data_IF_494131453390
#
_entry.id   IF_494131453390
#
_cell.length_a   1.000
_cell.length_b   1.000
_cell.length_c   1.000
_cell.angle_alpha   90.00
_cell.angle_beta   90.00
_cell.angle_gamma   90.00
#
_symmetry.space_group_name_H-M   'P 1'
#
loop_
_entity.id
_entity.type
_entity.pdbx_description
1 polymer ?
#
# COMPACT_ATOMS: atom_id res chain seq x y z
N UNK A 1 11.12 45.76 23.81
CA UNK A 1 11.99 44.68 22.82
C UNK A 1 11.46 43.57 23.57
N UNK A 2 10.29 42.81 22.72
CA UNK A 2 10.55 41.11 23.25
C UNK A 2 11.78 40.30 22.44
N UNK A 3 12.33 40.22 23.20
CA UNK A 3 14.21 39.34 23.14
C UNK A 3 13.27 38.26 21.98
N UNK A 4 14.13 37.88 20.90
CA UNK A 4 13.85 37.10 20.11
C UNK A 4 14.72 36.03 21.41
N UNK A 5 13.84 34.69 21.50
CA UNK A 5 14.67 33.61 21.94
C UNK A 5 14.97 32.85 20.76
N UNK A 6 15.85 32.30 20.35
CA UNK A 6 16.58 31.26 19.77
C UNK A 6 16.21 30.01 20.55
N UNK A 7 15.50 29.05 20.08
CA UNK A 7 15.57 27.53 20.92
C UNK A 7 16.70 26.75 21.02
N UNK A 8 17.70 26.56 22.07
CA UNK A 8 18.62 25.59 21.68
C UNK A 8 18.13 24.52 21.54
N UNK A 9 18.58 24.34 19.68
CA UNK A 9 18.54 23.11 19.43
C UNK A 9 19.46 21.71 20.46
N UNK A 10 19.45 20.45 20.16
CA UNK A 10 19.58 19.66 20.76
C UNK A 10 21.28 19.47 20.14
N UNK A 11 21.72 18.83 20.56
CA UNK A 11 23.41 17.93 19.85
C UNK A 11 23.26 16.85 19.12
N UNK A 12 23.58 16.46 18.00
CA UNK A 12 23.42 15.33 17.77
C UNK A 12 24.82 14.94 17.25
N UNK A 13 24.90 13.47 17.74
CA UNK A 13 26.44 12.50 16.93
C UNK A 13 26.23 12.80 15.95
N UNK A 14 27.46 12.80 15.05
CA UNK A 14 27.90 13.18 13.45
C UNK A 14 27.92 11.66 12.81
N UNK A 15 26.96 11.35 13.09
CA UNK A 15 26.22 9.93 11.94
C UNK A 15 25.00 9.64 11.89
N UNK A 16 24.90 8.58 11.13
CA UNK A 16 23.75 8.30 10.90
C UNK A 16 22.38 8.54 11.82
N UNK A 17 22.78 7.74 13.41
CA UNK A 17 22.06 7.73 14.60
C UNK A 17 21.71 9.73 14.93
N UNK A 18 22.86 10.01 14.59
CA UNK A 18 22.51 11.49 14.60
C UNK A 18 21.79 12.79 13.66
N UNK A 19 21.92 12.19 12.29
CA UNK A 19 21.71 12.91 11.53
C UNK A 19 19.68 12.05 11.20
N UNK A 20 19.55 11.18 11.87
CA UNK A 20 17.87 10.47 11.94
C UNK A 20 16.88 10.97 13.00
N UNK A 21 17.95 11.35 14.33
CA UNK A 21 17.31 12.54 15.32
C UNK A 21 17.45 13.56 15.04
N UNK A 22 18.36 14.04 14.36
CA UNK A 22 18.83 15.68 13.76
C UNK A 22 17.06 16.16 12.94
N UNK A 23 17.00 15.17 12.02
CA UNK A 23 15.83 14.96 10.99
C UNK A 23 14.23 15.24 12.01
N UNK A 24 14.10 14.54 12.66
CA UNK A 24 13.45 13.99 14.04
C UNK A 24 12.61 15.34 14.51
N UNK A 25 14.25 15.75 15.25
CA UNK A 25 13.86 16.58 15.89
C UNK A 25 13.17 18.41 15.01
N UNK A 26 13.79 18.55 13.91
CA UNK A 26 13.57 19.76 13.18
C UNK A 26 12.30 19.66 12.49
N UNK A 27 11.77 18.13 12.43
CA UNK A 27 10.17 18.38 12.21
C UNK A 27 9.64 18.98 13.21
N UNK A 28 9.28 18.37 14.38
CA UNK A 28 8.81 18.97 15.65
C UNK A 28 8.97 20.47 15.96
N UNK A 29 9.98 20.84 15.96
CA UNK A 29 10.41 22.31 16.67
C UNK A 29 10.09 22.88 15.25
N UNK A 30 10.08 22.82 14.11
CA UNK A 30 10.04 23.80 12.97
C UNK A 30 7.69 23.85 12.53
N UNK A 31 7.47 22.95 13.00
CA UNK A 31 6.18 22.50 12.57
C UNK A 31 5.42 22.26 13.94
N UNK A 32 4.97 23.74 14.85
CA UNK A 32 4.02 23.77 15.69
C UNK A 32 2.98 23.17 16.05
N UNK A 33 2.26 22.65 15.04
CA UNK A 33 1.06 22.43 14.18
C UNK A 33 1.17 21.30 13.48
N UNK A 34 1.83 20.45 13.61
CA UNK A 34 1.74 19.03 12.86
C UNK A 34 2.09 18.36 14.24
N UNK A 35 0.94 17.34 14.26
CA UNK A 35 0.40 16.59 14.94
C UNK A 35 0.79 15.35 15.26
N UNK A 36 0.93 14.71 14.36
CA UNK A 36 1.42 13.47 13.82
C UNK A 36 2.08 13.64 12.25
N UNK A 37 3.72 12.57 12.55
CA UNK A 37 4.11 12.42 11.26
C UNK A 37 4.65 10.82 11.37
N UNK A 38 5.49 10.49 10.26
CA UNK A 38 5.49 8.71 9.99
C UNK A 38 6.88 9.08 9.43
N UNK A 39 7.40 7.45 9.95
CA UNK A 39 8.48 6.89 8.93
C UNK A 39 8.26 6.18 7.64
N UNK A 40 8.67 6.75 6.64
CA UNK A 40 8.10 5.96 5.10
C UNK A 40 9.53 4.59 4.82
N UNK A 41 9.49 3.16 4.38
CA UNK A 41 10.02 2.38 4.09
C UNK A 41 9.23 1.86 3.02
N UNK A 42 9.81 1.29 1.94
CA UNK A 42 9.87 1.05 0.56
C UNK A 42 9.39 -0.43 0.74
N UNK A 43 8.88 -1.33 0.18
CA UNK A 43 8.45 -2.49 0.31
C UNK A 43 9.67 -3.31 -1.29
N UNK A 44 9.71 -2.39 -2.10
CA UNK A 44 11.45 -2.71 -2.62
C UNK A 44 12.06 -2.22 -2.27
N UNK A 45 12.66 -2.07 -1.45
CA UNK A 45 13.99 -1.41 -0.58
C UNK A 45 15.16 -2.12 -1.26
N UNK A 46 15.15 -3.34 -1.37
CA UNK A 46 15.94 -4.51 -2.07
C UNK A 46 15.92 -4.67 -3.07
N UNK A 47 15.54 -3.93 -4.22
CA UNK A 47 15.18 -3.77 -5.71
C UNK A 47 13.42 -3.84 -5.96
N UNK A 48 13.49 -5.10 -5.59
CA UNK A 48 11.99 -5.32 -6.55
C UNK A 48 11.19 -5.72 -5.23
N UNK A 49 9.68 -5.97 -5.72
CA UNK A 49 8.72 -6.27 -4.33
C UNK A 49 8.18 -7.40 -5.00
N UNK A 50 9.51 -8.63 -5.75
CA UNK A 50 9.06 -10.00 -5.98
C UNK A 50 9.44 -11.00 -5.32
N UNK A 51 9.47 -10.61 -4.02
CA UNK A 51 8.90 -11.65 -2.20
C UNK A 51 7.31 -11.88 -2.44
N UNK A 52 6.92 -11.40 -2.98
CA UNK A 52 5.10 -11.20 -2.44
C UNK A 52 4.52 -12.08 -3.44
N UNK A 53 5.29 -12.36 -4.64
CA UNK A 53 4.89 -13.44 -5.78
C UNK A 53 5.42 -14.76 -5.45
N UNK A 54 6.02 -15.00 -4.61
CA UNK A 54 6.51 -16.60 -4.64
C UNK A 54 5.30 -16.96 -3.45
N UNK A 55 5.64 -18.34 -3.95
CA UNK A 55 4.98 -19.37 -3.18
C UNK A 55 5.48 -19.62 -2.39
N UNK A 56 6.82 -19.35 -2.06
CA UNK A 56 7.44 -19.50 -0.54
C UNK A 56 7.47 -18.19 -0.06
N UNK A 57 6.82 -17.37 -0.03
CA UNK A 57 6.55 -16.00 0.81
C UNK A 57 6.47 -16.06 2.38
N UNK A 58 7.42 -15.86 2.66
CA UNK A 58 7.58 -15.81 4.35
C UNK A 58 7.25 -14.22 4.51
N UNK A 59 6.09 -13.73 4.59
CA UNK A 59 5.79 -12.54 5.09
C UNK A 59 6.37 -12.03 6.67
N UNK A 60 6.18 -13.04 7.66
CA UNK A 60 6.71 -12.65 9.01
C UNK A 60 7.87 -12.22 8.88
N UNK A 61 8.98 -13.54 8.47
CA UNK A 61 10.60 -13.07 8.50
C UNK A 61 11.01 -11.71 7.79
N UNK A 62 10.09 -11.77 6.75
CA UNK A 62 10.34 -10.18 5.92
C UNK A 62 10.25 -9.11 6.86
N UNK A 63 9.15 -9.18 7.68
CA UNK A 63 8.44 -8.07 8.43
C UNK A 63 9.49 -8.16 9.78
N UNK A 64 10.03 -8.82 10.18
CA UNK A 64 10.97 -9.14 11.47
C UNK A 64 12.39 -8.48 10.64
N UNK A 65 12.80 -8.73 9.95
CA UNK A 65 13.67 -7.92 9.30
C UNK A 65 13.93 -6.67 9.00
N UNK A 66 12.83 -5.90 8.25
CA UNK A 66 12.65 -4.96 8.25
C UNK A 66 12.65 -3.88 9.78
N UNK A 67 11.85 -4.66 10.67
CA UNK A 67 11.45 -3.78 11.98
C UNK A 67 12.96 -3.95 12.55
N UNK A 68 12.96 -4.80 12.33
CA UNK A 68 14.77 -5.17 13.13
C UNK A 68 15.79 -3.93 12.44
N UNK A 69 15.78 -3.58 11.23
CA UNK A 69 16.87 -2.88 10.85
C UNK A 69 16.03 -1.64 11.38
N UNK A 70 15.08 -1.19 10.99
CA UNK A 70 14.32 0.28 11.79
C UNK A 70 14.51 0.31 13.25
N UNK A 71 15.04 -0.48 14.14
CA UNK A 71 14.80 -0.86 15.22
C UNK A 71 16.36 -0.44 15.35
N UNK A 72 17.40 -1.50 15.09
CA UNK A 72 18.85 -1.05 14.93
C UNK A 72 19.25 0.53 14.74
N UNK A 73 18.59 1.25 13.43
CA UNK A 73 18.74 2.54 13.46
C UNK A 73 17.88 3.88 14.38
N UNK A 74 17.32 3.08 15.09
CA UNK A 74 16.70 3.80 16.32
C UNK A 74 15.80 4.72 16.17
N UNK A 75 15.01 4.68 14.79
CA UNK A 75 13.92 5.43 14.36
C UNK A 75 13.08 5.76 15.50
N UNK A 76 12.57 4.89 16.42
CA UNK A 76 11.60 4.44 17.48
C UNK A 76 12.70 4.96 18.76
N UNK A 77 13.56 5.27 19.26
CA UNK A 77 13.80 5.15 20.87
C UNK A 77 13.72 6.44 20.71
N UNK A 78 13.75 7.68 20.41
CA UNK A 78 13.65 9.58 20.90
C UNK A 78 12.40 10.14 21.23
N UNK A 79 12.94 10.91 22.08
CA UNK A 79 11.41 11.54 22.48
C UNK A 79 10.94 12.42 21.25
N UNK A 80 11.61 12.79 19.81
CA UNK A 80 10.81 12.79 19.04
C UNK A 80 10.37 12.00 17.64
N UNK A 81 9.96 10.69 18.60
CA UNK A 81 9.56 9.69 17.39
C UNK A 81 8.54 9.43 16.47
N UNK A 82 8.47 8.99 15.33
CA UNK A 82 7.56 9.34 14.42
C UNK A 82 6.27 8.48 15.52
N UNK A 83 4.88 9.13 14.92
CA UNK A 83 4.02 8.57 15.11
C UNK A 83 2.95 7.32 14.62
N UNK A 84 3.87 7.39 13.00
CA UNK A 84 3.34 5.97 12.74
C UNK A 84 4.36 5.50 11.61
N UNK A 85 4.49 4.15 10.94
CA UNK A 85 5.23 3.96 10.07
C UNK A 85 4.03 3.28 8.52
N UNK A 86 4.73 4.43 7.49
CA UNK A 86 4.48 4.04 5.71
C UNK A 86 5.13 3.26 5.23
N UNK A 87 3.75 2.47 4.61
CA UNK A 87 4.70 1.45 3.91
C UNK A 87 4.69 1.82 2.11
N UNK A 88 5.38 1.91 0.91
CA UNK A 88 5.58 2.05 -0.06
C UNK A 88 5.39 0.76 -0.94
N UNK A 89 4.19 0.87 -1.38
CA UNK A 89 3.74 -0.53 -2.38
C UNK A 89 4.65 -0.29 -3.75
N UNK A 90 4.84 0.91 -4.00
CA UNK A 90 4.92 1.67 -5.57
C UNK A 90 3.39 1.68 -6.29
N UNK A 91 3.04 2.94 -6.50
CA UNK A 91 2.04 3.85 -7.02
C UNK A 91 1.28 3.05 -8.24
N UNK A 92 2.03 2.28 -9.38
CA UNK A 92 1.43 1.98 -10.18
C UNK A 92 0.28 1.30 -9.81
N UNK A 93 -0.67 0.94 -10.66
CA UNK A 93 -1.81 0.02 -11.04
C UNK A 93 -1.45 -1.29 -11.25
N UNK A 94 -1.51 -2.72 -10.52
CA UNK A 94 -1.24 -3.60 -10.63
C UNK A 94 -0.97 -4.12 -12.18
N UNK A 95 -2.24 -4.49 -12.88
CA UNK A 95 -1.62 -4.42 -14.18
C UNK A 95 -1.18 -3.54 -15.43
N UNK A 96 -1.32 -2.66 -15.10
CA UNK A 96 -0.25 -1.60 -15.80
C UNK A 96 0.90 -2.04 -16.22
N UNK A 97 1.50 -1.80 -17.94
CA UNK A 97 2.77 -1.70 -18.14
C UNK A 97 3.75 -1.85 -17.90
N UNK A 98 3.98 -0.74 -16.47
CA UNK A 98 5.06 -0.45 -16.12
C UNK A 98 4.69 -1.35 -14.92
N UNK A 99 4.00 -1.79 -13.93
CA UNK A 99 3.84 -2.57 -12.60
C UNK A 99 4.17 -3.95 -13.45
N UNK A 100 3.34 -4.94 -14.09
CA UNK A 100 3.41 -5.73 -14.94
C UNK A 100 4.63 -6.82 -14.76
N UNK A 101 5.94 -6.46 -14.74
CA UNK A 101 7.22 -7.31 -14.24
C UNK A 101 7.50 -7.41 -13.44
N UNK A 102 6.76 -7.00 -11.93
CA UNK A 102 7.43 -7.15 -10.52
C UNK A 102 5.94 -6.44 -9.57
N UNK A 103 4.92 -5.77 -9.64
CA UNK A 103 4.12 -5.34 -8.84
C UNK A 103 2.53 -5.58 -9.31
N UNK A 104 2.31 -6.89 -10.62
CA UNK A 104 0.68 -7.39 -10.36
C UNK A 104 0.68 -7.93 -9.43
N UNK A 105 -0.12 -8.10 -8.16
CA UNK A 105 -0.30 -8.45 -6.94
C UNK A 105 -1.95 -9.73 -7.10
N UNK A 106 -1.80 -10.49 -6.54
CA UNK A 106 -3.31 -11.65 -6.53
C UNK A 106 -3.70 -11.20 -5.13
N UNK A 107 -4.56 -11.99 -4.70
CA UNK A 107 -5.36 -11.94 -3.27
C UNK A 107 -4.16 -12.56 -2.18
N UNK A 108 -3.58 -13.29 -2.82
CA UNK A 108 -2.64 -14.00 -2.25
C UNK A 108 -0.72 -13.10 -1.47
N UNK A 109 -1.14 -12.24 -3.03
CA UNK A 109 0.04 -11.14 -2.41
C UNK A 109 -0.12 -9.90 -2.02
N UNK A 110 -1.65 -9.57 -1.65
CA UNK A 110 -2.16 -8.46 -0.62
C UNK A 110 -1.76 -9.34 0.43
N UNK A 111 -2.10 -10.24 0.92
CA UNK A 111 -2.60 -10.83 2.09
C UNK A 111 -1.13 -11.03 2.86
N UNK A 112 -0.03 -11.17 1.66
CA UNK A 112 1.39 -11.38 2.26
C UNK A 112 1.97 -9.85 2.44
N UNK A 113 1.53 -8.98 1.78
CA UNK A 113 1.76 -7.49 2.20
C UNK A 113 1.27 -6.99 3.67
N UNK A 114 0.05 -7.53 3.97
CA UNK A 114 -0.60 -7.16 5.00
C UNK A 114 -0.34 -8.18 6.00
N UNK A 115 0.13 -9.04 6.09
CA UNK A 115 0.95 -9.67 6.64
C UNK A 115 2.12 -9.10 7.15
N UNK A 116 2.82 -8.87 6.33
CA UNK A 116 4.37 -8.28 6.87
C UNK A 116 4.01 -6.92 7.34
N UNK A 117 2.91 -6.35 6.96
CA UNK A 117 3.01 -4.88 7.60
C UNK A 117 2.43 -4.83 9.04
N UNK A 118 1.41 -5.93 9.15
CA UNK A 118 1.24 -6.52 10.72
C UNK A 118 2.68 -6.84 11.70
N UNK A 119 3.38 -7.50 10.94
CA UNK A 119 4.22 -8.39 11.82
C UNK A 119 5.14 -6.40 11.84
N UNK A 120 5.51 -6.08 10.89
CA UNK A 120 6.16 -4.65 11.42
C UNK A 120 6.08 -3.82 12.36
N UNK A 121 4.91 -3.63 12.18
CA UNK A 121 3.90 -2.42 13.39
C UNK A 121 3.61 -3.38 14.32
N UNK A 122 3.73 -4.83 14.90
CA UNK A 122 3.37 -5.28 16.39
C UNK A 122 4.90 -5.42 16.76
N UNK A 123 5.55 -5.48 16.30
CA UNK A 123 7.28 -5.61 16.38
C UNK A 123 8.18 -4.11 16.75
N UNK A 124 7.43 -2.87 16.16
CA UNK A 124 7.52 -1.51 16.67
C UNK A 124 6.51 -1.27 17.22
N UNK A 125 5.46 -1.24 17.76
CA UNK A 125 4.68 -0.83 18.50
C UNK A 125 3.86 -0.17 17.89
N UNK A 126 3.90 0.54 16.57
CA UNK A 126 3.50 1.49 15.85
C UNK A 126 2.25 1.03 14.69
N UNK A 127 1.33 1.91 14.73
CA UNK A 127 0.15 2.16 13.55
C UNK A 127 0.90 2.39 11.96
N UNK A 128 0.55 1.34 11.44
CA UNK A 128 0.83 1.74 10.07
C UNK A 128 0.06 2.40 8.87
N UNK A 129 0.38 3.37 8.21
CA UNK A 129 -0.73 3.68 6.91
C UNK A 129 0.02 2.90 5.55
N UNK A 130 -1.14 2.73 4.46
CA UNK A 130 -0.54 1.91 3.41
C UNK A 130 -0.23 3.07 2.81
N UNK A 131 0.51 3.38 1.60
CA UNK A 131 1.11 4.26 0.52
C UNK A 131 2.05 4.04 -0.34
N UNK A 132 2.39 4.21 -1.69
CA UNK A 132 0.96 4.80 -2.47
C UNK A 132 0.13 3.56 -2.89
N UNK A 133 -0.64 2.86 -2.58
CA UNK A 133 -2.37 1.91 -3.30
C UNK A 133 -2.56 2.45 -4.49
N UNK A 134 -2.50 1.79 -5.33
CA UNK A 134 -3.52 2.41 -6.83
C UNK A 134 -4.79 2.33 -6.74
N UNK A 135 -5.66 3.24 -6.77
CA UNK A 135 -6.48 2.54 -7.15
C UNK A 135 -7.25 2.37 -8.02
N UNK A 136 -7.09 1.55 -8.86
CA UNK A 136 -7.27 1.07 -10.15
C UNK A 136 -8.46 -0.35 -9.56
N UNK A 137 -9.14 -0.71 -10.18
CA UNK A 137 -10.16 -1.98 -10.34
C UNK A 137 -10.12 -3.25 -11.34
N UNK A 138 -10.35 -3.84 -11.29
CA UNK A 138 -10.39 -5.09 -12.12
C UNK A 138 -12.07 -4.95 -12.32
N UNK A 139 -12.01 -4.54 -13.97
CA UNK A 139 -13.19 -4.34 -14.79
C UNK A 139 -14.13 -5.89 -14.94
N UNK A 140 -15.22 -5.61 -14.85
CA UNK A 140 -16.19 -6.99 -14.82
C UNK A 140 -16.43 -6.89 -16.53
N UNK A 141 -17.19 -8.08 -17.31
CA UNK A 141 -17.83 -8.11 -18.22
C UNK A 141 -19.05 -7.24 -18.03
N UNK A 142 -19.92 -7.06 -17.31
CA UNK A 142 -21.10 -6.49 -17.07
C UNK A 142 -20.48 -4.75 -17.10
N UNK A 143 -19.63 -4.40 -16.57
CA UNK A 143 -18.87 -3.30 -16.66
C UNK A 143 -18.61 -2.71 -18.10
N UNK A 144 -17.85 -3.66 -18.85
CA UNK A 144 -17.01 -3.05 -19.55
C UNK A 144 -15.83 -2.42 -19.35
N UNK A 145 -14.89 -1.89 -20.64
CA UNK A 145 -13.79 -1.44 -20.11
C UNK A 145 -13.61 0.24 -20.58
N UNK A 146 -15.05 0.49 -20.84
CA UNK A 146 -15.21 1.90 -21.63
C UNK A 146 -14.55 2.41 -20.89
N UNK A 147 -14.32 2.71 -19.63
CA UNK A 147 -14.84 3.63 -18.62
C UNK A 147 -13.36 3.72 -17.55
N UNK A 148 -12.72 2.67 -18.23
CA UNK A 148 -11.07 2.63 -17.60
C UNK A 148 -10.13 1.75 -18.51
N UNK A 149 -8.94 2.79 -18.59
CA UNK A 149 -7.91 2.22 -19.28
C UNK A 149 -7.50 0.77 -19.04
N UNK A 150 -7.09 -0.32 -19.78
CA UNK A 150 -6.30 -1.24 -19.73
C UNK A 150 -5.15 -1.02 -19.05
N UNK A 151 -4.27 0.52 -19.66
CA UNK A 151 -3.21 0.77 -18.48
C UNK A 151 -3.61 1.00 -16.91
N UNK A 152 -4.60 1.37 -16.50
CA UNK A 152 -5.18 1.31 -14.92
C UNK A 152 -5.93 0.45 -14.58
N UNK A 153 -5.94 -0.95 -15.08
CA UNK A 153 -6.26 -2.18 -14.34
C UNK A 153 -5.41 -2.58 -13.62
N UNK A 154 -6.19 -3.06 -12.19
CA UNK A 154 -5.50 -2.92 -11.48
C UNK A 154 -6.69 -3.98 -10.13
N UNK A 155 -5.68 -5.15 -9.25
CA UNK A 155 -6.52 -5.84 -8.22
C UNK A 155 -6.26 -4.95 -6.81
N UNK A 156 -5.87 -3.92 -6.25
CA UNK A 156 -5.56 -2.88 -5.39
C UNK A 156 -7.14 -2.41 -4.79
N UNK A 157 -7.65 -1.86 -6.12
CA UNK A 157 -9.30 -1.13 -5.46
C UNK A 157 -9.89 -2.17 -5.15
N UNK A 158 -9.87 -3.39 -6.17
CA UNK A 158 -10.47 -4.51 -5.79
C UNK A 158 -10.65 -5.53 -5.01
N UNK A 159 -9.50 -5.62 -4.38
CA UNK A 159 -8.53 -6.27 -3.05
C UNK A 159 -9.35 -5.21 -2.07
N UNK A 160 -8.80 -4.18 -1.52
CA UNK A 160 -9.57 -3.46 -0.60
C UNK A 160 -10.63 -2.76 -0.58
N UNK A 161 -11.30 -2.54 -1.36
CA UNK A 161 -13.12 -1.89 -1.32
C UNK A 161 -13.85 -2.75 -1.63
N UNK A 162 -13.72 -4.05 -2.56
CA UNK A 162 -14.52 -5.17 -2.34
C UNK A 162 -15.04 -5.14 -4.15
N UNK A 163 -15.36 -6.09 -4.34
CA UNK A 163 -16.51 -6.17 -6.02
C UNK A 163 -17.11 -6.99 -5.82
N UNK A 164 -18.61 -7.16 -5.51
CA UNK A 164 -19.65 -8.51 -5.76
C UNK A 164 -19.58 -8.74 -6.48
N UNK A 165 -19.82 -8.17 -7.70
CA UNK A 165 -20.03 -8.16 -8.88
C UNK A 165 -18.81 -9.66 -9.44
N UNK A 166 -17.56 -9.77 -8.81
CA UNK A 166 -16.91 -10.47 -9.22
C UNK A 166 -17.13 -12.07 -8.19
N UNK A 167 -17.37 -11.73 -6.84
CA UNK A 167 -17.20 -12.66 -6.42
C UNK A 167 -16.17 -13.97 -5.99
N UNK A 168 -16.10 -14.75 -5.94
CA UNK A 168 -15.32 -16.03 -6.61
C UNK A 168 -15.20 -16.52 -7.45
N UNK A 169 -15.69 -16.04 -8.28
CA UNK A 169 -15.57 -16.72 -9.67
C UNK A 169 -14.31 -15.54 -10.80
N UNK A 170 -13.36 -15.47 -11.10
CA UNK A 170 -13.09 -14.89 -12.14
C UNK A 170 -13.12 -14.68 -13.39
N UNK A 171 -14.03 -15.52 -14.01
CA UNK A 171 -14.23 -15.50 -15.42
C UNK A 171 -15.27 -14.18 -15.73
N UNK A 172 -15.66 -13.78 -14.67
CA UNK A 172 -16.82 -12.21 -14.29
C UNK A 172 -16.44 -11.18 -14.91
N UNK A 173 -14.89 -11.48 -14.61
CA UNK A 173 -13.85 -10.23 -14.84
C UNK A 173 -13.89 -9.88 -16.52
N UNK A 174 -13.23 -9.20 -17.02
CA UNK A 174 -13.40 -8.46 -18.61
C UNK A 174 -12.25 -9.30 -19.37
N UNK A 175 -12.50 -9.74 -20.50
CA UNK A 175 -11.46 -10.75 -20.67
C UNK A 175 -10.59 -10.29 -21.61
N UNK A 176 -10.56 -9.23 -21.67
CA UNK A 176 -9.06 -8.21 -21.73
C UNK A 176 -8.14 -7.81 -20.53
N UNK A 177 -8.68 -8.05 -19.42
CA UNK A 177 -7.97 -7.91 -17.81
C UNK A 177 -7.47 -9.45 -18.03
N UNK A 178 -8.42 -10.10 -18.22
CA UNK A 178 -7.86 -12.09 -18.34
C UNK A 178 -6.78 -12.15 -18.51
N UNK A 179 -6.58 -11.96 -20.38
CA UNK A 179 -5.74 -11.96 -21.36
C UNK A 179 -4.46 -11.40 -21.41
N UNK A 180 -4.62 -10.26 -20.46
CA UNK A 180 -3.09 -9.36 -19.95
C UNK A 180 -2.01 -10.36 -19.91
N UNK A 181 -1.22 -10.72 -20.65
CA UNK A 181 0.36 -11.28 -20.87
C UNK A 181 0.72 -10.97 -19.59
N UNK A 182 1.70 -11.98 -18.62
CA UNK A 182 2.52 -12.33 -17.87
C UNK A 182 3.40 -12.63 -18.10
N UNK A 183 5.23 -12.07 -17.30
CA UNK A 183 5.80 -13.01 -17.41
C UNK A 183 5.97 -14.44 -16.56
N UNK A 184 5.87 -15.56 -17.00
CA UNK A 184 5.97 -16.79 -16.54
C UNK A 184 6.95 -17.06 -15.38
N UNK A 185 8.39 -16.54 -15.81
CA UNK A 185 9.32 -16.53 -14.60
C UNK A 185 9.09 -16.22 -13.91
N UNK A 186 8.73 -15.05 -13.39
CA UNK A 186 7.62 -14.20 -12.39
C UNK A 186 7.17 -14.49 -11.69
N UNK A 187 5.53 -14.75 -12.29
CA UNK A 187 4.70 -14.95 -11.77
C UNK A 187 3.98 -16.68 -11.64
N UNK A 188 5.01 -17.63 -12.45
CA UNK A 188 4.65 -19.02 -12.71
C UNK A 188 3.90 -19.72 -14.04
N UNK A 189 2.93 -18.09 -14.59
CA UNK A 189 1.45 -18.39 -15.13
C UNK A 189 1.84 -17.19 -16.21
N UNK A 190 0.95 -17.61 -17.45
CA UNK A 190 1.14 -16.67 -18.82
C UNK A 190 0.07 -15.65 -18.19
N UNK A 191 -1.04 -15.46 -18.35
CA UNK A 191 -2.02 -14.74 -18.09
C UNK A 191 -2.72 -14.09 -16.75
N UNK A 192 -2.99 -13.21 -16.39
CA UNK A 192 -3.59 -12.61 -15.35
C UNK A 192 -4.53 -13.03 -15.04
N UNK A 193 -5.75 -13.83 -15.60
CA UNK A 193 -6.73 -14.71 -15.51
C UNK A 193 -6.06 -16.00 -14.93
N UNK A 194 -5.04 -16.64 -15.43
CA UNK A 194 -4.45 -17.52 -14.44
C UNK A 194 -3.72 -17.49 -13.20
N UNK A 195 -3.42 -16.14 -13.16
CA UNK A 195 -2.82 -15.63 -11.97
C UNK A 195 -3.68 -15.12 -10.82
N UNK A 196 -4.57 -14.91 -11.23
CA UNK A 196 -6.41 -14.71 -10.41
C UNK A 196 -6.75 -16.14 -10.18
N UNK A 197 -6.79 -17.10 -10.76
CA UNK A 197 -7.00 -18.67 -10.30
C UNK A 197 -6.25 -18.80 -9.10
N UNK A 198 -5.31 -18.89 -8.87
CA UNK A 198 -4.08 -19.00 -8.45
C UNK A 198 -4.77 -19.26 -6.86
N UNK A 199 -5.57 -18.18 -6.53
CA UNK A 199 -6.08 -17.91 -5.15
C UNK A 199 -7.26 -18.43 -4.49
N UNK A 200 -7.47 -19.71 -5.65
CA UNK A 200 -8.37 -20.76 -5.05
C UNK A 200 -9.76 -20.46 -4.29
N UNK A 201 -10.30 -19.81 -5.22
CA UNK A 201 -11.27 -19.35 -4.90
C UNK A 201 -11.79 -18.37 -3.86
N UNK A 202 -10.43 -16.88 -3.57
CA UNK A 202 -10.76 -16.27 -2.72
C UNK A 202 -12.00 -15.25 -3.42
N UNK A 203 -12.91 -14.65 -2.83
CA UNK A 203 -13.85 -14.01 -2.73
C UNK A 203 -13.55 -12.41 -2.91
N UNK A 204 -13.75 -11.66 -4.01
CA UNK A 204 -13.10 -10.50 -4.79
C UNK A 204 -14.31 -9.66 -4.19
N UNK A 205 -15.68 -10.36 -3.45
CA UNK A 205 -16.93 -9.09 -3.46
C UNK A 205 -16.26 -9.15 -2.06
N UNK A 206 -15.78 -9.43 -1.33
CA UNK A 206 -15.43 -8.98 0.48
C UNK A 206 -14.25 -7.57 0.12
N UNK A 207 -14.98 -6.55 0.94
CA UNK A 207 -14.36 -5.26 1.36
C UNK A 207 -13.20 -5.54 2.69
N UNK A 208 -11.77 -6.18 1.49
CA UNK A 208 -10.85 -6.19 3.33
C UNK A 208 -10.54 -4.77 3.72
N UNK A 209 -10.55 -3.49 3.39
CA UNK A 209 -10.71 -2.20 4.33
C UNK A 209 -11.30 -2.60 5.22
N UNK A 210 -12.43 -3.12 5.73
CA UNK A 210 -13.13 -3.75 6.54
C UNK A 210 -11.96 -4.15 7.60
N UNK A 211 -10.70 -4.81 7.37
CA UNK A 211 -9.96 -6.07 8.37
C UNK A 211 -8.94 -5.20 8.36
N UNK A 212 -8.54 -4.04 8.00
CA UNK A 212 -6.93 -3.15 8.13
C UNK A 212 -7.38 -2.65 9.42
N UNK A 213 -7.80 -2.95 10.55
CA UNK A 213 -7.58 -2.65 11.89
C UNK A 213 -6.62 -4.13 12.73
N UNK A 214 -7.14 -4.93 11.95
CA UNK A 214 -6.87 -6.28 12.70
C UNK A 214 -4.95 -5.97 12.29
N UNK A 215 -4.80 -5.52 11.19
CA UNK A 215 -3.34 -5.71 10.79
C UNK A 215 -2.59 -4.23 11.15
N UNK A 216 -3.20 -3.60 12.04
CA UNK A 216 -2.59 -1.95 12.63
C UNK A 216 -2.63 -1.37 11.95
N UNK A 217 -3.24 -1.18 10.51
CA UNK A 217 -3.59 -0.11 9.84
C UNK A 217 -4.63 0.56 9.46
N UNK A 218 -4.11 2.41 9.96
CA UNK A 218 -4.87 3.00 10.23
C UNK A 218 -5.40 3.97 8.99
N UNK A 219 -4.72 3.84 7.98
CA UNK A 219 -5.13 5.03 6.54
C UNK A 219 -4.59 4.15 5.38
N UNK A 220 -5.18 4.63 4.28
CA UNK A 220 -4.79 4.01 3.26
C UNK A 220 -4.82 5.33 2.42
N UNK A 221 -3.70 5.85 1.94
CA UNK A 221 -3.70 6.59 0.67
C UNK A 221 -3.26 6.54 -0.81
N UNK A 222 -4.47 6.70 -1.39
CA UNK A 222 -4.84 6.32 -2.44
C UNK A 222 -4.46 7.11 -3.83
N UNK A 223 -3.83 6.01 -4.30
CA UNK A 223 -2.95 6.78 -5.82
C UNK A 223 -1.79 7.70 -5.87
N UNK A 224 -1.11 7.69 -6.62
CA UNK A 224 0.05 8.42 -7.03
C UNK A 224 0.60 9.38 -8.04
N UNK A 225 1.54 9.22 -8.75
CA UNK A 225 1.60 10.18 -10.22
C UNK A 225 1.44 9.68 -11.06
N UNK A 226 1.20 8.24 -11.44
CA UNK A 226 0.37 7.57 -12.79
C UNK A 226 -0.36 6.78 -12.12
N UNK A 227 -1.33 6.43 -11.75
CA UNK A 227 -2.18 5.47 -11.19
C UNK A 227 -3.69 6.43 -11.17
N UNK A 228 -4.80 5.35 -10.59
CA UNK A 228 -6.17 6.01 -10.06
C UNK A 228 -5.58 6.38 -8.81
N UNK A 229 -6.57 7.67 -8.33
CA UNK A 229 -6.25 7.97 -6.91
C UNK A 229 -7.87 8.40 -7.30
N UNK A 230 -8.15 9.05 -5.55
CA UNK A 230 -9.10 9.82 -5.29
C UNK A 230 -9.70 10.91 -5.62
N UNK A 231 -7.69 11.87 -5.82
CA UNK A 231 -7.88 13.34 -6.08
C UNK A 231 -7.23 12.86 -7.48
N UNK A 232 -7.96 14.03 -8.52
CA UNK A 232 -6.63 13.90 -9.54
C UNK A 232 -5.65 14.90 -9.90
N UNK A 233 -4.57 14.63 -10.07
CA UNK A 233 -3.29 15.64 -10.49
C UNK A 233 -2.69 16.00 -11.63
N UNK A 234 -4.28 15.48 -12.50
CA UNK A 234 -3.78 15.55 -13.98
C UNK A 234 -3.14 14.57 -14.58
N UNK A 235 -2.21 13.93 -14.26
CA UNK A 235 -1.18 12.61 -15.14
C UNK A 235 -1.92 11.63 -14.45
N UNK A 236 -3.49 11.20 -13.24
CA UNK A 236 -4.20 10.02 -13.19
C UNK A 236 -5.11 9.76 -14.17
N UNK A 237 -5.24 8.65 -14.13
CA UNK A 237 -5.54 7.33 -14.72
C UNK A 237 -7.26 8.12 -14.58
N UNK A 238 -8.62 7.68 -15.21
CA UNK A 238 -9.86 7.76 -14.98
C UNK A 238 -10.38 6.04 -14.46
N UNK A 239 -11.38 5.64 -13.72
CA UNK A 239 -11.83 4.77 -13.24
C UNK A 239 -13.62 4.85 -13.42
N UNK A 240 -13.67 5.90 -13.93
CA UNK A 240 -15.86 6.53 -14.17
C UNK A 240 -16.28 6.67 -12.90
N UNK A 241 -15.25 6.83 -11.97
CA UNK A 241 -15.74 6.93 -10.85
C UNK A 241 -16.12 5.67 -9.47
N UNK A 242 -15.61 4.53 -9.99
CA UNK A 242 -15.59 3.14 -9.53
C UNK A 242 -15.03 3.01 -7.67
N UNK A 243 -13.95 3.77 -7.57
CA UNK A 243 -13.35 4.18 -6.51
C UNK A 243 -13.90 5.00 -5.68
N UNK A 244 -14.63 6.45 -5.93
CA UNK A 244 -15.26 7.22 -5.45
C UNK A 244 -16.31 6.77 -4.99
N UNK A 245 -17.36 5.84 -5.89
CA UNK A 245 -18.51 5.22 -5.23
C UNK A 245 -18.19 4.41 -4.27
N UNK A 246 -16.92 3.48 -4.23
CA UNK A 246 -16.78 2.39 -3.11
C UNK A 246 -16.06 3.04 -2.04
N UNK A 247 -15.40 4.64 -1.87
CA UNK A 247 -15.17 4.96 -0.40
C UNK A 247 -16.77 5.17 0.10
N UNK A 248 -17.60 6.09 -0.86
CA UNK A 248 -18.93 6.23 -0.16
C UNK A 248 -19.44 5.32 0.76
N UNK A 249 -19.07 3.91 -0.02
CA UNK A 249 -20.01 2.11 0.68
C UNK A 249 -19.13 2.46 1.82
N UNK A 250 -17.94 2.63 1.58
CA UNK A 250 -16.85 2.38 3.20
C UNK A 250 -17.56 3.48 4.13
N UNK A 251 -17.11 4.67 4.10
CA UNK A 251 -17.86 5.63 4.78
C UNK A 251 -19.44 5.55 5.26
N UNK A 252 -20.17 4.44 4.81
CA UNK A 252 -21.33 4.45 5.11
C UNK A 252 -21.41 3.17 6.44
N UNK A 253 -20.50 2.88 6.43
CA UNK A 253 -20.32 1.90 7.43
C UNK A 253 -18.86 1.19 7.92
N UNK A 254 -18.18 2.03 8.57
CA UNK A 254 -16.38 1.71 8.23
C UNK A 254 -16.41 0.95 10.22
N UNK A 255 -15.20 0.06 9.99
CA UNK A 255 -14.64 -0.34 11.05
C UNK A 255 -13.51 0.36 11.58
N UNK A 256 -13.75 0.82 12.65
CA UNK A 256 -12.65 1.45 13.67
C UNK A 256 -11.88 0.83 14.09
N UNK A 257 -10.66 0.87 14.74
CA UNK A 257 -9.64 0.36 15.64
C UNK A 257 -10.39 0.33 16.72
N UNK A 258 -10.37 -0.72 17.85
CA UNK A 258 -11.20 -0.87 19.07
C UNK A 258 -10.10 -1.10 19.85
#
# INVERSE_FOLDING_TARGET
MAGFIVPSLPTFSDDLYGYISGGETILFVSLPRMWLFGWQTNVWATGTADWVLRDTADPVAEGQAIAGFIHELGVYSGEYAPDFIAFDKFERDCFSPDALAHYGWNATCWLNYLAMVKQVTKALLTPAMLWQIPGGHMPTVEEGVSKISAAHFASGGTFFMGDARIGSDPDTLSLQLLNTALNSATYGVPTVGDFLRKDKGYDWGQMQALNLPDFNVFSILWGGGSTISITTIHSNGEDGGWLADKMVEYYAAPRYFR
#
